data_IF_248089175825
#
_entry.id   IF_248089175825
#
_cell.length_a   1.000
_cell.length_b   1.000
_cell.length_c   1.000
_cell.angle_alpha   90.00
_cell.angle_beta   90.00
_cell.angle_gamma   90.00
#
_symmetry.space_group_name_H-M   'P 1'
#
loop_
_entity.id
_entity.type
_entity.pdbx_description
1 polymer ?
#
# COMPACT_ATOMS: atom_id res chain seq x y z
N UNK A 1 3.19 -41.85 29.12
CA UNK A 1 3.30 -40.37 29.55
C UNK A 1 4.52 -39.47 29.27
N UNK A 2 4.38 -38.64 28.26
CA UNK A 2 5.79 -37.33 27.75
C UNK A 2 5.25 -36.26 27.78
N UNK A 3 5.08 -35.32 28.96
CA UNK A 3 5.04 -33.61 28.61
C UNK A 3 6.23 -33.42 27.75
N UNK A 4 5.96 -33.22 27.03
CA UNK A 4 7.29 -32.47 26.20
C UNK A 4 7.10 -31.14 26.93
N UNK A 5 7.36 -30.56 27.53
CA UNK A 5 7.85 -28.82 27.51
C UNK A 5 8.48 -28.42 26.27
N UNK A 6 7.75 -28.12 25.49
CA UNK A 6 7.63 -27.19 24.03
C UNK A 6 7.12 -26.06 24.57
N UNK A 7 8.10 -24.63 24.76
CA UNK A 7 7.78 -23.17 24.23
C UNK A 7 6.71 -22.90 23.29
N UNK A 8 5.78 -22.64 24.20
CA UNK A 8 4.56 -22.18 23.34
C UNK A 8 5.07 -20.91 21.94
N UNK A 9 4.36 -21.70 21.01
CA UNK A 9 4.39 -20.79 19.73
C UNK A 9 4.70 -19.53 19.61
N UNK A 10 3.21 -18.81 20.60
CA UNK A 10 3.70 -17.54 21.07
C UNK A 10 4.72 -17.02 21.60
N UNK A 11 5.04 -17.58 22.44
CA UNK A 11 6.10 -16.96 23.60
C UNK A 11 7.86 -17.24 22.50
N UNK A 12 7.84 -18.11 21.95
CA UNK A 12 8.63 -18.33 20.53
C UNK A 12 9.08 -17.01 19.43
N UNK A 13 8.03 -16.61 19.16
CA UNK A 13 7.30 -15.36 18.10
C UNK A 13 7.50 -14.33 18.99
N UNK A 14 7.14 -14.03 20.19
CA UNK A 14 7.18 -12.99 21.17
C UNK A 14 8.92 -12.43 21.43
N UNK A 15 9.91 -13.57 21.77
CA UNK A 15 11.49 -13.66 21.82
C UNK A 15 11.59 -13.13 20.28
N UNK A 16 11.49 -13.95 19.17
CA UNK A 16 12.08 -13.54 17.96
C UNK A 16 12.22 -12.46 17.62
N UNK A 17 10.59 -11.68 17.96
CA UNK A 17 10.42 -10.56 17.68
C UNK A 17 11.20 -9.21 18.04
N UNK A 18 11.20 -9.48 19.50
CA UNK A 18 12.12 -8.74 20.39
C UNK A 18 13.66 -8.72 19.84
N UNK A 19 14.25 -9.51 19.57
CA UNK A 19 15.27 -10.23 19.24
C UNK A 19 15.96 -9.53 18.14
N UNK A 20 14.98 -9.66 16.91
CA UNK A 20 15.27 -9.04 16.15
C UNK A 20 14.93 -7.42 15.85
N UNK A 21 14.18 -7.50 16.13
CA UNK A 21 13.97 -5.73 16.37
C UNK A 21 15.49 -4.83 16.95
N UNK A 22 15.83 -5.93 18.20
CA UNK A 22 16.75 -4.93 18.96
C UNK A 22 18.06 -5.16 17.85
N UNK A 23 18.51 -6.02 17.11
CA UNK A 23 19.27 -5.87 16.31
C UNK A 23 18.77 -5.22 15.36
N UNK A 24 17.69 -5.24 14.74
CA UNK A 24 17.35 -4.12 13.07
C UNK A 24 18.22 -2.62 13.98
N UNK A 25 17.56 -2.19 15.18
CA UNK A 25 17.71 -0.69 15.61
C UNK A 25 19.09 -0.49 16.14
N UNK A 26 19.78 -1.31 16.26
CA UNK A 26 21.03 -1.34 16.66
C UNK A 26 21.62 -0.68 15.03
N UNK A 27 21.92 -2.18 14.03
CA UNK A 27 22.25 -1.51 13.12
C UNK A 27 21.87 -0.25 12.10
N UNK A 28 20.79 -0.03 12.08
CA UNK A 28 20.17 1.28 11.71
C UNK A 28 20.84 2.34 12.39
N UNK A 29 20.90 2.47 13.76
CA UNK A 29 21.56 3.28 14.67
C UNK A 29 23.03 3.37 13.85
N UNK A 30 23.40 2.28 14.02
CA UNK A 30 25.36 2.15 13.53
C UNK A 30 25.21 2.73 12.06
N UNK A 31 24.30 2.75 11.39
CA UNK A 31 24.44 3.52 9.61
C UNK A 31 24.03 4.85 9.63
N UNK A 32 24.02 5.59 11.14
CA UNK A 32 22.93 6.69 11.31
C UNK A 32 21.65 6.93 10.34
N UNK A 33 20.66 6.09 9.84
CA UNK A 33 19.32 5.75 9.43
C UNK A 33 18.78 5.65 10.69
N UNK A 34 17.63 6.34 10.04
CA UNK A 34 16.73 6.98 11.27
C UNK A 34 15.60 5.34 11.24
N UNK A 35 14.50 5.32 12.78
CA UNK A 35 13.73 4.37 12.82
C UNK A 35 13.01 4.35 11.75
N UNK A 36 12.40 3.77 11.28
CA UNK A 36 10.88 3.67 10.25
C UNK A 36 9.78 4.21 11.02
N UNK A 37 9.04 5.08 10.35
CA UNK A 37 7.55 5.64 11.28
C UNK A 37 6.48 5.58 10.41
N UNK A 38 5.43 6.71 10.68
CA UNK A 38 4.59 6.84 9.49
C UNK A 38 4.89 8.47 9.66
N UNK A 39 5.57 8.90 9.77
CA UNK A 39 5.76 10.53 9.11
C UNK A 39 6.38 10.64 7.78
N UNK A 40 5.57 11.63 7.53
CA UNK A 40 6.37 11.91 6.12
C UNK A 40 7.42 12.02 5.29
N UNK A 41 8.52 12.27 6.14
CA UNK A 41 10.03 11.93 5.71
C UNK A 41 10.32 10.66 6.56
N UNK A 42 9.44 9.95 6.78
CA UNK A 42 9.98 8.42 7.09
C UNK A 42 11.04 8.05 5.94
N UNK A 43 12.06 6.94 5.95
CA UNK A 43 12.72 6.52 4.70
C UNK A 43 11.71 5.64 3.88
N UNK A 44 11.73 4.95 2.69
CA UNK A 44 10.66 4.53 2.22
C UNK A 44 11.37 3.61 2.37
N UNK A 45 12.46 2.89 2.26
CA UNK A 45 13.05 1.42 1.90
C UNK A 45 14.17 1.42 3.05
N UNK A 46 13.93 0.66 4.11
CA UNK A 46 15.41 -0.05 5.01
C UNK A 46 16.38 -0.35 3.74
N UNK A 47 17.98 -0.53 4.39
CA UNK A 47 18.97 -0.73 3.88
C UNK A 47 19.34 -2.30 3.24
N UNK A 48 19.68 -2.39 2.70
CA UNK A 48 19.51 -4.07 2.21
C UNK A 48 20.19 -5.19 3.05
N UNK A 49 21.11 -4.65 3.56
CA UNK A 49 22.04 -5.31 5.01
C UNK A 49 21.33 -5.79 5.84
N UNK A 50 20.10 -5.13 6.24
CA UNK A 50 19.05 -5.56 7.16
C UNK A 50 17.55 -6.10 6.83
N UNK A 51 17.50 -6.76 5.61
CA UNK A 51 16.61 -7.02 4.93
C UNK A 51 16.10 -8.27 5.61
N UNK A 52 16.87 -9.04 6.06
CA UNK A 52 17.02 -10.55 6.41
C UNK A 52 15.91 -9.81 8.00
N UNK A 53 16.69 -9.05 9.11
CA UNK A 53 15.96 -8.94 9.60
C UNK A 53 14.43 -8.61 10.01
N UNK A 54 13.78 -7.51 9.06
CA UNK A 54 13.09 -6.67 8.29
C UNK A 54 12.02 -8.08 8.19
N UNK A 55 12.73 -9.26 7.42
CA UNK A 55 11.49 -10.16 7.34
C UNK A 55 11.29 -11.09 8.13
N UNK A 56 12.28 -11.17 9.38
CA UNK A 56 12.18 -11.74 10.02
C UNK A 56 11.19 -11.47 11.01
N UNK A 57 11.26 -9.78 11.28
CA UNK A 57 10.17 -9.60 11.99
C UNK A 57 8.83 -9.47 11.31
N UNK A 58 8.57 -8.71 10.14
CA UNK A 58 7.49 -8.99 9.41
C UNK A 58 6.72 -10.76 9.70
N UNK A 59 7.44 -11.34 9.50
CA UNK A 59 6.62 -12.88 9.25
C UNK A 59 6.29 -13.40 10.73
N UNK A 60 6.84 -13.06 11.97
CA UNK A 60 6.92 -13.43 13.21
C UNK A 60 5.74 -12.66 13.62
N UNK A 61 5.50 -11.57 13.16
CA UNK A 61 4.27 -10.24 13.55
C UNK A 61 2.98 -10.36 12.86
N UNK A 62 3.14 -11.46 11.90
CA UNK A 62 2.49 -11.75 11.12
C UNK A 62 1.34 -12.64 11.60
N UNK A 63 2.46 -14.12 11.82
CA UNK A 63 2.09 -14.87 11.94
C UNK A 63 1.58 -14.86 13.84
N UNK A 64 2.18 -14.09 14.73
CA UNK A 64 1.41 -14.15 15.79
C UNK A 64 0.07 -13.39 16.22
N UNK A 65 -0.66 -12.20 15.12
CA UNK A 65 -1.20 -11.81 15.02
C UNK A 65 -2.08 -12.67 14.48
N UNK A 66 -2.11 -13.22 13.29
CA UNK A 66 -2.86 -14.27 12.82
C UNK A 66 -3.57 -15.49 14.13
N UNK A 67 -2.39 -15.99 14.62
CA UNK A 67 -2.54 -16.97 15.72
C UNK A 67 -3.44 -16.38 17.33
N UNK A 68 -3.58 -14.80 17.27
CA UNK A 68 -4.51 -14.33 18.24
C UNK A 68 -5.84 -14.05 17.34
N UNK A 69 -5.89 -13.83 16.33
CA UNK A 69 -7.29 -13.27 15.90
C UNK A 69 -8.38 -14.69 16.02
N UNK A 70 -9.94 -14.53 16.02
CA UNK A 70 -10.96 -15.05 15.99
C UNK A 70 -10.87 -15.37 14.38
N UNK A 71 -11.40 -16.84 14.36
CA UNK A 71 -11.81 -17.20 13.18
C UNK A 71 -12.25 -16.37 12.08
N UNK A 72 -13.16 -15.79 12.34
CA UNK A 72 -14.04 -14.89 11.73
C UNK A 72 -13.64 -13.56 11.22
N UNK A 73 -12.73 -13.37 12.15
CA UNK A 73 -11.50 -11.60 12.04
C UNK A 73 -10.55 -11.73 10.96
N UNK A 74 -10.14 -13.17 11.12
CA UNK A 74 -8.99 -13.75 10.48
C UNK A 74 -9.92 -13.38 8.79
N UNK A 75 -10.52 -14.48 8.74
CA UNK A 75 -11.31 -14.08 7.41
C UNK A 75 -11.47 -12.80 6.92
N UNK A 76 -12.09 -11.81 7.88
CA UNK A 76 -12.18 -10.38 7.03
C UNK A 76 -10.79 -9.76 6.89
N UNK A 77 -10.04 -9.54 7.72
CA UNK A 77 -8.71 -9.59 7.64
C UNK A 77 -8.00 -9.62 5.87
N UNK A 78 -8.38 -10.97 5.34
CA UNK A 78 -8.34 -11.53 3.67
C UNK A 78 -8.70 -11.18 3.14
N UNK A 79 -10.47 -11.12 3.57
CA UNK A 79 -11.63 -10.64 2.49
C UNK A 79 -11.81 -9.06 2.69
N UNK A 80 -11.29 -8.02 3.24
CA UNK A 80 -11.47 -6.61 3.31
C UNK A 80 -11.36 -6.32 2.15
N UNK A 81 -11.85 -6.48 0.61
CA UNK A 81 -11.94 -5.38 -0.40
C UNK A 81 -12.33 -4.68 -0.44
N UNK A 82 -13.24 -3.79 0.85
CA UNK A 82 -13.54 -2.41 0.62
C UNK A 82 -12.52 -1.80 1.50
N UNK A 83 -11.37 -2.18 1.44
CA UNK A 83 -10.28 -1.35 1.67
C UNK A 83 -9.63 -0.64 0.42
N UNK A 84 -9.88 -1.08 -0.45
CA UNK A 84 -9.62 -0.29 -1.96
C UNK A 84 -10.30 0.48 -2.40
N UNK A 85 -11.76 0.62 -1.67
CA UNK A 85 -12.63 1.97 -1.96
C UNK A 85 -11.99 3.27 -1.50
N UNK A 86 -11.03 3.49 -0.55
CA UNK A 86 -10.77 4.11 -0.06
C UNK A 86 -9.29 5.20 -0.63
N UNK A 87 -8.54 3.86 -0.93
CA UNK A 87 -7.09 4.06 -1.78
C UNK A 87 -7.43 4.70 -3.18
N UNK A 88 -8.61 3.75 -3.43
CA UNK A 88 -9.01 4.17 -5.10
C UNK A 88 -9.72 5.88 -4.97
N UNK A 89 -9.74 6.18 -4.27
CA UNK A 89 -11.39 7.62 -4.30
C UNK A 89 -9.79 8.43 -4.14
N UNK A 90 -9.18 8.39 -2.65
CA UNK A 90 -8.09 9.24 -3.16
C UNK A 90 -7.00 9.36 -3.64
N UNK A 91 -6.62 8.46 -4.76
CA UNK A 91 -6.01 8.45 -5.93
C UNK A 91 -6.88 9.01 -7.26
N UNK A 92 -7.89 8.52 -7.17
CA UNK A 92 -9.01 9.06 -8.51
C UNK A 92 -9.33 10.45 -8.93
N UNK A 93 -9.48 11.15 -7.08
CA UNK A 93 -9.87 12.22 -7.18
C UNK A 93 -8.60 13.39 -6.57
N UNK A 94 -7.70 13.06 -6.48
CA UNK A 94 -6.28 13.90 -6.28
C UNK A 94 -6.22 14.18 -5.16
N UNK A 95 -6.83 13.38 -3.90
CA UNK A 95 -6.89 13.98 -2.22
C UNK A 95 -5.65 14.39 -2.10
N UNK A 96 -4.71 13.45 -2.27
CA UNK A 96 -3.53 13.30 -1.77
C UNK A 96 -2.77 14.74 -1.77
N UNK A 97 -2.75 14.83 -3.21
CA UNK A 97 -1.96 15.70 -3.92
C UNK A 97 -2.59 17.55 -3.54
N UNK A 98 -3.67 17.59 -2.61
CA UNK A 98 -4.51 18.63 -2.08
C UNK A 98 -3.85 18.88 -1.04
N UNK A 99 -3.17 18.23 -0.15
CA UNK A 99 -2.42 18.26 1.18
C UNK A 99 -1.43 18.75 0.40
N UNK A 100 -0.68 19.96 1.34
CA UNK A 100 0.74 20.60 1.49
C UNK A 100 1.31 19.81 2.07
N UNK A 101 2.50 19.85 1.47
CA UNK A 101 4.12 18.90 1.89
C UNK A 101 4.34 19.66 3.33
N UNK A 102 4.41 18.35 4.70
CA UNK A 102 4.86 18.88 5.87
C UNK A 102 3.58 19.87 6.15
N UNK A 103 2.41 20.09 6.03
CA UNK A 103 1.06 20.73 6.05
C UNK A 103 -0.30 19.86 6.39
N UNK A 104 -1.13 20.38 6.64
CA UNK A 104 -2.56 20.15 6.51
C UNK A 104 -3.16 20.98 6.07
N UNK A 105 -4.35 20.03 5.52
CA UNK A 105 -5.23 20.80 4.79
C UNK A 105 -6.94 20.59 5.27
N UNK A 106 -8.03 21.36 5.64
CA UNK A 106 -9.38 20.74 6.03
C UNK A 106 -10.19 19.82 5.11
N UNK A 107 -10.77 18.96 6.03
CA UNK A 107 -11.71 18.03 5.17
C UNK A 107 -13.10 18.91 4.19
N UNK A 108 -13.30 19.90 4.91
CA UNK A 108 -14.03 20.71 4.32
C UNK A 108 -13.74 21.44 3.10
N UNK A 109 -11.95 21.89 2.94
CA UNK A 109 -11.82 22.03 1.40
C UNK A 109 -11.31 21.37 0.57
N UNK A 110 -11.21 19.62 0.96
CA UNK A 110 -11.02 18.88 0.13
C UNK A 110 -12.02 18.74 -0.46
N UNK A 111 -13.37 18.45 0.43
CA UNK A 111 -14.90 18.27 -0.12
C UNK A 111 -15.21 19.44 -0.92
N UNK A 112 -14.99 20.76 -0.93
CA UNK A 112 -14.99 21.46 -1.80
C UNK A 112 -14.16 21.71 -3.16
N UNK A 113 -12.74 21.30 -3.25
CA UNK A 113 -11.98 20.82 -4.17
C UNK A 113 -12.37 20.18 -5.17
N UNK A 114 -12.82 18.83 -4.55
CA UNK A 114 -13.49 17.18 -5.27
C UNK A 114 -14.97 17.55 -6.17
N UNK A 115 -15.65 18.40 -5.04
CA UNK A 115 -17.28 18.43 -5.23
C UNK A 115 -17.68 17.17 -4.61
N UNK A 116 -17.38 16.04 -4.00
CA UNK A 116 -18.17 15.77 -3.01
C UNK A 116 -18.81 16.00 -1.82
N UNK A 117 -19.44 14.81 -1.33
CA UNK A 117 -19.87 15.44 0.27
C UNK A 117 -19.12 15.59 1.28
N UNK A 118 -19.72 16.31 1.79
CA UNK A 118 -18.11 16.90 3.30
C UNK A 118 -18.14 15.39 4.00
N UNK A 119 -19.97 14.72 4.11
CA UNK A 119 -19.35 13.69 5.32
C UNK A 119 -18.94 12.06 4.15
N UNK A 120 -19.32 11.99 2.80
CA UNK A 120 -18.30 11.03 2.48
C UNK A 120 -17.36 11.56 2.44
N UNK A 121 -16.77 12.54 2.54
CA UNK A 121 -14.91 12.72 2.31
C UNK A 121 -14.66 12.24 3.70
N UNK A 122 -15.04 12.63 4.33
CA UNK A 122 -14.99 12.58 5.62
C UNK A 122 -14.72 11.11 5.86
N UNK A 123 -16.04 10.41 6.02
CA UNK A 123 -15.81 9.03 6.10
C UNK A 123 -14.57 8.06 5.26
N UNK A 124 -14.38 8.49 3.93
CA UNK A 124 -13.83 7.81 3.54
C UNK A 124 -11.93 8.05 3.66
N UNK A 125 -12.07 9.19 4.25
CA UNK A 125 -10.12 9.96 5.18
C UNK A 125 -9.94 9.17 6.30
N UNK A 126 -10.94 9.38 6.90
CA UNK A 126 -10.82 8.24 8.46
C UNK A 126 -10.99 7.14 8.11
N UNK A 127 -11.36 6.25 7.21
CA UNK A 127 -10.92 4.82 6.72
C UNK A 127 -9.81 4.71 6.70
N UNK A 128 -9.24 5.81 5.52
CA UNK A 128 -7.52 5.38 5.19
C UNK A 128 -6.69 5.66 5.61
N UNK A 129 -7.15 6.63 7.32
CA UNK A 129 -6.32 7.05 8.74
C UNK A 129 -6.22 5.65 9.01
N UNK A 130 -7.19 4.99 8.98
CA UNK A 130 -7.24 3.43 10.27
C UNK A 130 -6.57 2.49 9.37
N UNK A 131 -6.04 2.67 7.86
CA UNK A 131 -5.01 2.12 7.32
C UNK A 131 -3.89 2.53 7.85
N UNK A 132 -3.82 3.70 8.27
CA UNK A 132 -2.34 4.56 8.36
C UNK A 132 -2.02 5.04 7.37
N UNK A 133 -2.80 5.40 5.62
CA UNK A 133 -2.75 6.48 4.78
C UNK A 133 -2.30 7.60 5.10
N UNK A 134 -3.35 7.82 5.81
CA UNK A 134 -3.34 9.46 6.56
C UNK A 134 -3.16 9.61 7.56
N UNK A 135 -3.52 10.83 8.21
CA UNK A 135 -3.31 11.18 9.63
C UNK A 135 -4.53 12.56 9.70
N UNK A 136 -4.75 12.22 10.58
CA UNK A 136 -5.70 13.76 11.35
C UNK A 136 -5.22 14.26 12.65
N UNK A 137 -3.87 15.45 12.80
CA UNK A 137 -3.30 15.64 13.36
C UNK A 137 -4.38 16.54 14.51
N UNK A 138 -5.02 17.21 14.01
CA UNK A 138 -5.98 17.91 14.72
C UNK A 138 -7.73 17.60 14.19
N UNK A 139 -8.49 17.36 15.07
CA UNK A 139 -9.68 17.21 14.52
C UNK A 139 -10.36 18.09 12.80
N UNK A 140 -10.97 17.33 11.89
CA UNK A 140 -11.39 17.68 10.98
C UNK A 140 -9.79 18.02 10.11
N UNK A 141 -8.82 18.20 10.64
CA UNK A 141 -7.62 18.88 9.90
C UNK A 141 -6.90 17.35 9.06
N UNK A 142 -6.41 17.13 8.23
CA UNK A 142 -5.48 15.76 7.30
C UNK A 142 -4.43 16.26 7.13
N UNK A 143 -3.40 15.24 6.99
CA UNK A 143 -1.79 15.51 6.58
C UNK A 143 -1.25 14.32 6.56
N UNK A 144 -0.36 14.48 5.73
CA UNK A 144 0.36 13.23 5.12
C UNK A 144 0.93 12.13 6.12
N UNK A 145 1.20 11.19 5.68
CA UNK A 145 2.33 10.04 6.27
C UNK A 145 3.03 9.67 5.22
N UNK A 146 4.15 9.01 5.31
CA UNK A 146 5.17 8.63 4.34
C UNK A 146 4.01 7.66 2.99
N UNK A 147 3.04 6.88 3.65
CA UNK A 147 2.15 6.46 2.62
C UNK A 147 1.64 7.29 1.50
N UNK A 148 0.29 8.29 2.33
CA UNK A 148 -0.35 8.86 1.30
C UNK A 148 0.34 10.02 0.51
N UNK A 149 2.19 10.10 1.49
CA UNK A 149 2.72 11.08 0.36
C UNK A 149 3.24 10.45 -1.20
N UNK A 150 4.02 8.81 -0.98
CA UNK A 150 4.06 7.87 -1.83
C UNK A 150 3.05 7.67 -3.07
N UNK A 151 1.65 8.52 -2.30
CA UNK A 151 0.70 8.15 -3.37
C UNK A 151 0.56 9.13 -4.19
N UNK A 152 1.30 10.14 -4.04
CA UNK A 152 1.58 11.40 -4.82
C UNK A 152 2.70 11.19 -6.34
N UNK A 153 3.40 10.29 -6.11
CA UNK A 153 3.73 9.78 -6.87
C UNK A 153 3.62 9.70 -8.43
N UNK A 154 3.07 9.90 -9.71
CA UNK A 154 2.23 9.83 -10.20
C UNK A 154 2.31 8.20 -10.87
N UNK A 155 3.01 7.48 -10.81
CA UNK A 155 3.12 6.56 -11.72
C UNK A 155 2.51 5.41 -10.72
N UNK A 156 2.87 5.61 -8.98
CA UNK A 156 2.37 4.83 -7.83
C UNK A 156 0.51 4.95 -8.07
N UNK A 157 0.56 6.02 -7.87
CA UNK A 157 -0.76 6.81 -8.45
C UNK A 157 -1.68 5.67 -9.59
N UNK A 158 -1.03 5.75 -10.51
CA UNK A 158 -1.16 4.73 -11.88
C UNK A 158 -1.46 3.61 -11.57
N UNK A 159 -0.26 2.88 -11.07
CA UNK A 159 -0.95 1.67 -10.34
C UNK A 159 -1.73 1.70 -9.27
N UNK A 160 -2.40 2.18 -8.70
CA UNK A 160 -3.87 2.05 -7.73
C UNK A 160 -5.30 2.29 -9.00
N UNK A 161 -5.05 3.31 -9.86
CA UNK A 161 -6.10 2.79 -11.17
C UNK A 161 -5.97 2.17 -11.91
N UNK A 162 -5.02 1.54 -12.24
CA UNK A 162 -4.71 0.16 -12.89
C UNK A 162 -5.58 -0.97 -12.25
N UNK A 163 -5.45 -1.15 -10.85
CA UNK A 163 -5.72 -2.42 -10.07
C UNK A 163 -6.88 -1.96 -9.63
N UNK A 164 -7.64 -0.85 -9.30
CA UNK A 164 -8.97 -0.91 -9.22
C UNK A 164 -9.94 -1.08 -10.58
N UNK A 165 -9.52 -0.20 -11.44
CA UNK A 165 -10.30 0.55 -12.87
C UNK A 165 -9.85 -1.27 -13.77
N UNK A 166 -9.16 -2.16 -13.71
CA UNK A 166 -8.75 -3.08 -14.57
C UNK A 166 -8.61 -4.87 -13.93
N UNK A 167 -7.76 -4.54 -12.71
CA UNK A 167 -7.31 -5.70 -12.33
C UNK A 167 -8.19 -6.14 -11.64
N UNK A 168 -9.35 -5.18 -10.78
CA UNK A 168 -10.29 -5.50 -9.57
C UNK A 168 -11.59 -5.97 -10.30
N UNK A 169 -12.16 -5.57 -11.89
CA UNK A 169 -13.35 -6.14 -12.61
C UNK A 169 -12.67 -7.53 -12.88
N UNK A 170 -11.56 -7.82 -13.54
CA UNK A 170 -10.96 -9.08 -13.89
C UNK A 170 -10.87 -10.27 -12.99
N UNK A 171 -10.53 -9.70 -11.67
CA UNK A 171 -10.72 -11.09 -10.78
C UNK A 171 -11.52 -11.45 -10.53
N UNK A 172 -12.77 -10.48 -10.35
CA UNK A 172 -14.03 -11.34 -9.70
C UNK A 172 -14.92 -11.91 -10.86
N UNK A 173 -14.60 -11.83 -12.21
CA UNK A 173 -14.67 -12.73 -13.63
C UNK A 173 -14.61 -13.42 -14.47
N UNK A 174 -12.95 -13.07 -14.67
CA UNK A 174 -11.66 -13.30 -15.24
C UNK A 174 -11.75 -11.69 -16.42
N UNK A 175 -10.85 -11.75 -16.81
CA UNK A 175 -10.25 -10.74 -18.12
C UNK A 175 -11.20 -10.64 -19.27
N UNK A 176 -11.34 -11.63 -19.92
CA UNK A 176 -12.55 -11.68 -21.12
C UNK A 176 -13.69 -11.24 -20.48
N UNK A 177 -14.54 -12.34 -20.05
CA UNK A 177 -15.87 -11.53 -19.50
C UNK A 177 -15.95 -10.43 -18.79
N UNK A 178 -14.91 -9.63 -18.17
CA UNK A 178 -15.26 -8.60 -16.92
C UNK A 178 -15.12 -7.53 -18.59
N UNK A 179 -14.71 -7.35 -19.39
CA UNK A 179 -14.26 -6.59 -20.72
C UNK A 179 -15.23 -6.99 -21.95
N UNK A 180 -16.09 -7.94 -21.83
CA UNK A 180 -16.93 -8.46 -22.78
C UNK A 180 -16.43 -8.25 -23.90
N UNK A 181 -14.77 -9.56 -23.78
CA UNK A 181 -14.45 -9.77 -25.08
C UNK A 181 -13.32 -11.05 -25.33
N UNK A 182 -13.24 -11.54 -26.37
CA UNK A 182 -12.31 -12.57 -26.75
C UNK A 182 -10.96 -12.87 -26.93
N UNK A 183 -10.52 -11.42 -26.57
CA UNK A 183 -9.29 -10.84 -26.62
C UNK A 183 -8.20 -10.91 -25.47
N UNK A 184 -6.72 -11.04 -25.95
CA UNK A 184 -6.14 -11.15 -24.76
C UNK A 184 -5.51 -9.50 -23.60
N UNK A 185 -5.78 -9.59 -23.05
CA UNK A 185 -5.18 -8.79 -22.31
C UNK A 185 -4.43 -8.06 -22.66
N UNK A 186 -3.19 -7.83 -23.81
CA UNK A 186 -2.42 -7.39 -23.92
C UNK A 186 -3.02 -6.63 -25.75
N UNK A 187 -3.96 -7.07 -26.14
CA UNK A 187 -4.33 -6.82 -27.34
C UNK A 187 -5.58 -5.34 -26.73
N UNK A 188 -6.47 -6.00 -25.49
CA UNK A 188 -6.94 -4.92 -25.06
C UNK A 188 -6.55 -3.79 -24.48
N UNK A 189 -5.64 -3.81 -23.96
CA UNK A 189 -4.85 -2.56 -23.54
C UNK A 189 -4.01 -1.99 -24.91
N UNK A 190 -3.65 -2.60 -25.70
CA UNK A 190 -3.01 -1.74 -26.94
C UNK A 190 -4.08 -1.02 -28.37
N UNK A 191 -5.12 -1.62 -27.68
CA UNK A 191 -6.17 -0.69 -28.34
C UNK A 191 -7.07 0.36 -28.10
N UNK A 192 -6.96 0.36 -26.24
CA UNK A 192 -7.20 1.60 -25.70
C UNK A 192 -6.21 2.40 -25.42
N UNK A 193 -6.11 3.99 -25.83
CA UNK A 193 -4.30 4.00 -25.93
C UNK A 193 -4.65 4.77 -24.02
N UNK A 194 -5.44 5.20 -23.47
CA UNK A 194 -5.79 5.72 -22.04
C UNK A 194 -5.20 4.65 -21.09
N UNK A 195 -5.95 3.18 -21.34
CA UNK A 195 -5.82 1.85 -20.88
C UNK A 195 -4.10 1.63 -20.56
N UNK A 196 -3.92 2.01 -22.48
CA UNK A 196 -2.10 1.45 -22.43
C UNK A 196 -1.65 2.27 -21.33
N UNK A 197 -1.69 3.72 -21.58
CA UNK A 197 -0.90 4.16 -20.65
C UNK A 197 -0.84 4.39 -19.13
N UNK A 198 -2.33 3.97 -18.45
CA UNK A 198 -2.28 3.69 -17.37
C UNK A 198 -1.10 2.75 -17.13
N UNK A 199 -1.89 1.76 -17.79
CA UNK A 199 -0.76 -0.05 -17.74
C UNK A 199 0.67 0.71 -17.79
N UNK A 200 1.27 1.12 -18.70
CA UNK A 200 2.74 1.59 -18.75
C UNK A 200 3.21 2.27 -17.94
N UNK A 201 2.84 3.20 -17.23
CA UNK A 201 2.83 3.84 -16.13
C UNK A 201 2.93 3.09 -14.71
N UNK A 202 1.73 2.08 -14.66
CA UNK A 202 1.71 1.27 -13.19
C UNK A 202 2.84 0.66 -13.38
N UNK A 203 3.37 -0.49 -14.11
CA UNK A 203 3.92 -0.87 -14.14
C UNK A 203 5.90 -0.61 -13.93
N UNK A 204 5.61 0.57 -13.57
CA UNK A 204 7.30 1.25 -12.71
C UNK A 204 6.71 1.52 -11.36
N UNK A 205 5.62 0.92 -10.98
CA UNK A 205 5.43 0.55 -9.21
C UNK A 205 6.41 -0.79 -8.78
N UNK A 206 6.53 -1.40 -9.60
CA UNK A 206 7.13 -2.97 -9.50
C UNK A 206 8.40 -2.99 -8.86
N UNK A 207 9.15 -1.42 -9.64
CA UNK A 207 10.38 -1.85 -9.21
C UNK A 207 10.61 -1.42 -7.40
N UNK A 208 9.52 -1.20 -6.78
CA UNK A 208 9.46 -1.19 -5.59
C UNK A 208 9.15 -2.17 -4.49
N UNK A 209 9.15 -3.34 -5.07
CA UNK A 209 8.57 -4.43 -4.69
C UNK A 209 9.83 -5.19 -4.67
N UNK A 210 10.34 -5.96 -3.25
CA UNK A 210 11.76 -6.57 -2.95
C UNK A 210 11.24 -7.88 -3.43
N UNK A 211 12.44 -8.13 -4.58
CA UNK A 211 12.73 -8.97 -5.30
C UNK A 211 12.37 -9.55 -6.85
N UNK A 212 11.47 -8.47 -6.83
CA UNK A 212 11.21 -8.00 -8.38
C UNK A 212 12.23 -7.99 -9.19
N UNK A 213 12.74 -8.29 -10.47
CA UNK A 213 13.81 -7.42 -11.28
C UNK A 213 13.19 -6.57 -11.76
N UNK A 214 13.56 -5.40 -11.79
CA UNK A 214 13.69 -3.81 -12.45
C UNK A 214 13.71 -3.81 -13.82
N UNK A 215 14.36 -5.19 -14.78
CA UNK A 215 14.61 -5.43 -15.89
C UNK A 215 13.78 -6.23 -16.67
N UNK A 216 12.43 -7.00 -15.82
CA UNK A 216 11.67 -7.53 -16.99
C UNK A 216 10.31 -7.00 -17.84
N UNK A 217 10.44 -5.77 -18.08
CA UNK A 217 9.17 -4.83 -19.12
C UNK A 217 10.26 -3.81 -19.66
N UNK A 218 10.58 -4.74 -20.91
CA UNK A 218 11.12 -3.61 -21.86
C UNK A 218 10.74 -2.33 -21.88
N UNK A 219 11.52 -1.41 -21.34
CA UNK A 219 11.13 0.20 -21.76
C UNK A 219 10.54 0.10 -23.29
N UNK A 220 9.48 0.47 -23.56
CA UNK A 220 9.28 0.63 -24.65
C UNK A 220 8.98 1.86 -25.06
N UNK A 221 10.27 2.46 -26.01
CA UNK A 221 10.51 3.54 -26.60
C UNK A 221 9.35 4.09 -27.08
N UNK A 222 8.20 4.60 -26.78
CA UNK A 222 7.57 5.35 -27.17
C UNK A 222 7.81 6.28 -28.00
N UNK A 223 8.79 6.30 -29.38
CA UNK A 223 9.46 7.09 -30.35
C UNK A 223 7.59 8.37 -30.53
N UNK A 224 7.57 9.44 -30.14
CA UNK A 224 6.91 10.51 -30.25
C UNK A 224 7.56 10.74 -31.62
N UNK A 225 6.27 11.11 -32.68
CA UNK A 225 6.14 11.65 -34.57
C UNK A 225 6.99 12.96 -33.75
#
# INVERSE_FOLDING_TARGET
MASSNSTARMVELAAQISTSVAELQERLSAQGVPSPSFAEDSPECLPANVAHLQDAVLDATAELNELLLEPLTLIFKFGAISNLVSIDTICRFHMADMIPPNGQVSIGDIAKKTGLDKLLVKRLLRHAMAMRILREPEPGMVAHTKISKFLTIPYINAWVNFESKDTWPACTRGFCLANNTDKSVYEVLAADPTRAMRFASSMQAIDHISGYPSKLFPRSTIRHP
#
